data_IF_817595894074
#
_entry.id   IF_817595894074
#
_cell.length_a   1.000
_cell.length_b   1.000
_cell.length_c   1.000
_cell.angle_alpha   90.00
_cell.angle_beta   90.00
_cell.angle_gamma   90.00
#
_symmetry.space_group_name_H-M   'P 1'
#
loop_
_entity.id
_entity.type
_entity.pdbx_description
1 polymer ?
#
# COMPACT_ATOMS: atom_id res chain seq x y z
N UNK A 1 -8.54 4.83 -23.19
CA UNK A 1 -8.93 3.72 -22.63
C UNK A 1 -8.90 5.01 -20.84
N UNK A 2 -8.13 5.54 -20.32
CA UNK A 2 -8.44 6.89 -19.14
C UNK A 2 -8.18 7.93 -19.46
N UNK A 3 -8.01 8.61 -20.72
CA UNK A 3 -8.05 9.71 -20.67
C UNK A 3 -9.38 10.14 -21.53
N UNK A 4 -9.94 9.48 -22.26
CA UNK A 4 -11.48 9.07 -23.24
C UNK A 4 -12.08 9.55 -21.79
N UNK A 5 -12.12 8.29 -20.83
CA UNK A 5 -13.34 8.41 -19.74
C UNK A 5 -12.70 9.84 -18.89
N UNK A 6 -12.55 10.55 -19.16
CA UNK A 6 -12.08 11.90 -18.01
C UNK A 6 -11.10 11.44 -16.76
N UNK A 7 -11.19 10.35 -16.83
CA UNK A 7 -10.03 9.86 -15.25
C UNK A 7 -8.67 10.23 -15.49
N UNK A 8 -8.90 11.10 -14.17
CA UNK A 8 -7.10 11.59 -13.86
C UNK A 8 -6.46 10.58 -13.79
N UNK A 9 -6.62 9.65 -13.29
CA UNK A 9 -6.19 8.48 -12.58
C UNK A 9 -4.70 7.75 -13.50
N UNK A 10 -3.69 7.94 -13.59
CA UNK A 10 -2.68 7.16 -14.32
C UNK A 10 -1.95 6.51 -13.25
N UNK A 11 -1.86 5.00 -13.83
CA UNK A 11 -1.52 3.88 -13.01
C UNK A 11 0.38 4.18 -13.69
N UNK A 12 1.39 4.55 -12.64
CA UNK A 12 2.36 4.53 -12.95
C UNK A 12 3.28 3.35 -12.43
N UNK A 13 4.39 3.45 -13.91
CA UNK A 13 4.74 1.81 -14.25
C UNK A 13 6.07 1.97 -13.28
N UNK A 14 6.54 3.00 -12.80
CA UNK A 14 7.83 3.10 -11.86
C UNK A 14 7.56 2.47 -10.78
N UNK A 15 8.69 2.37 -10.15
CA UNK A 15 8.56 1.89 -8.21
C UNK A 15 8.39 3.25 -7.80
N UNK A 16 7.87 3.26 -6.51
CA UNK A 16 7.82 4.40 -5.24
C UNK A 16 8.53 4.85 -5.28
N UNK A 17 10.03 4.52 -5.60
CA UNK A 17 11.69 4.96 -5.17
C UNK A 17 11.61 5.96 -6.31
N UNK A 18 11.59 5.29 -7.87
CA UNK A 18 11.85 6.28 -8.63
C UNK A 18 10.71 7.17 -8.91
N UNK A 19 9.62 7.54 -8.25
CA UNK A 19 8.40 8.59 -7.90
C UNK A 19 8.44 9.31 -6.77
N UNK A 20 10.11 9.34 -6.21
CA UNK A 20 10.10 10.12 -5.08
C UNK A 20 8.91 10.03 -4.05
N UNK A 21 8.21 8.97 -4.00
CA UNK A 21 6.87 8.13 -2.89
C UNK A 21 7.63 7.48 -1.59
N UNK A 22 7.65 8.33 -0.55
CA UNK A 22 7.81 7.71 0.35
C UNK A 22 6.96 6.81 0.97
N UNK A 23 7.41 5.89 0.56
CA UNK A 23 5.92 4.54 0.93
C UNK A 23 6.42 3.05 0.81
N UNK A 24 6.12 2.30 1.60
CA UNK A 24 6.68 0.73 1.41
C UNK A 24 5.49 0.19 0.68
N UNK A 25 5.99 -0.32 -0.35
CA UNK A 25 5.06 -1.09 -1.14
C UNK A 25 4.68 -2.75 0.00
N UNK A 26 3.32 -2.82 -0.33
CA UNK A 26 2.49 -4.29 0.46
C UNK A 26 3.05 -5.07 -0.97
N UNK A 27 2.39 -6.43 -0.43
CA UNK A 27 2.63 -7.51 -1.46
C UNK A 27 1.44 -8.27 -1.63
N UNK A 28 1.22 -8.56 -2.75
CA UNK A 28 -0.33 -9.36 -3.32
C UNK A 28 -0.26 -10.84 -1.95
N UNK A 29 -1.80 -10.56 -1.54
CA UNK A 29 -2.48 -11.68 -0.48
C UNK A 29 -2.74 -12.88 -0.93
N UNK A 30 -3.65 -12.78 -2.23
CA UNK A 30 -4.32 -13.57 -2.91
C UNK A 30 -5.50 -14.02 -2.24
N UNK A 31 -6.45 -14.33 -2.71
CA UNK A 31 -7.92 -14.49 -2.05
C UNK A 31 -7.78 -15.60 -1.03
N UNK A 32 -7.06 -16.91 -1.26
CA UNK A 32 -7.17 -18.01 -0.05
C UNK A 32 -6.30 -17.37 0.96
N UNK A 33 -5.25 -16.30 1.28
CA UNK A 33 -4.76 -15.76 2.42
C UNK A 33 -5.59 -14.65 3.18
N UNK A 34 -6.90 -14.01 2.19
CA UNK A 34 -7.89 -13.15 2.57
C UNK A 34 -8.88 -14.19 3.12
N UNK A 35 -9.18 -14.91 2.41
CA UNK A 35 -10.04 -16.38 3.01
C UNK A 35 -9.40 -16.63 4.65
N UNK A 36 -8.46 -17.20 4.57
CA UNK A 36 -7.97 -17.32 5.49
C UNK A 36 -8.52 -17.02 7.18
N UNK A 37 -7.46 -15.16 6.89
CA UNK A 37 -7.37 -14.67 7.92
C UNK A 37 -8.93 -14.29 8.42
N UNK A 38 -9.52 -14.14 7.12
CA UNK A 38 -11.44 -14.02 7.63
C UNK A 38 -11.77 -14.99 8.17
N UNK A 39 -11.36 -16.27 8.03
CA UNK A 39 -12.00 -17.23 9.11
C UNK A 39 -11.32 -17.24 10.44
N UNK A 40 -10.37 -16.27 10.83
CA UNK A 40 -9.81 -16.37 12.20
C UNK A 40 -8.17 -16.48 12.35
N UNK A 41 -7.52 -17.14 11.21
CA UNK A 41 -6.65 -18.09 11.07
C UNK A 41 -5.46 -17.11 10.65
N UNK A 42 -4.29 -17.75 10.83
CA UNK A 42 -2.89 -16.48 11.31
C UNK A 42 -2.91 -16.67 9.08
N UNK A 43 -2.21 -16.07 8.68
CA UNK A 43 -1.42 -15.79 7.71
C UNK A 43 -0.61 -14.29 7.66
N UNK A 44 0.81 -15.30 7.34
CA UNK A 44 1.73 -13.91 7.01
C UNK A 44 1.80 -13.17 6.18
N UNK A 45 1.54 -13.42 4.90
CA UNK A 45 1.22 -11.95 4.15
C UNK A 45 0.01 -11.07 4.15
N UNK A 46 -0.74 -11.18 5.12
CA UNK A 46 -1.37 -10.55 5.96
C UNK A 46 -1.22 -9.50 7.07
N UNK A 47 0.02 -10.12 7.84
CA UNK A 47 0.33 -9.61 9.24
C UNK A 47 1.86 -9.08 8.56
N UNK A 48 2.49 -9.35 7.58
CA UNK A 48 3.18 -8.37 6.75
C UNK A 48 2.58 -7.01 6.40
N UNK A 49 1.58 -7.06 5.63
CA UNK A 49 0.93 -5.91 5.13
C UNK A 49 0.31 -5.08 5.90
N UNK A 50 -0.08 -5.59 7.49
CA UNK A 50 -0.92 -5.08 8.56
C UNK A 50 0.42 -4.02 8.87
N UNK A 51 1.74 -4.56 9.11
CA UNK A 51 2.98 -4.43 9.52
C UNK A 51 3.49 -3.11 8.40
N UNK A 52 3.45 -3.23 7.14
CA UNK A 52 3.81 -2.16 6.50
C UNK A 52 2.89 -1.13 6.28
N UNK A 53 1.22 -1.41 6.50
CA UNK A 53 0.18 -0.27 6.66
C UNK A 53 0.97 0.64 7.68
N UNK A 54 0.97 -0.02 9.05
CA UNK A 54 1.94 0.57 10.28
C UNK A 54 2.64 1.79 10.08
N UNK A 55 3.91 1.49 9.19
CA UNK A 55 4.68 1.61 9.19
C UNK A 55 4.79 3.17 8.17
N UNK A 56 3.77 3.20 7.08
CA UNK A 56 3.74 3.55 6.34
C UNK A 56 2.87 5.12 6.95
N UNK A 57 1.87 4.82 7.83
CA UNK A 57 1.07 5.91 8.74
C UNK A 57 2.16 6.30 9.54
N UNK A 58 2.91 6.08 10.02
CA UNK A 58 4.15 6.55 10.80
C UNK A 58 5.26 7.41 10.25
N UNK A 59 5.34 7.05 9.11
CA UNK A 59 6.12 7.71 7.88
C UNK A 59 5.17 9.25 7.33
N UNK A 60 4.11 8.70 7.22
CA UNK A 60 3.03 9.75 6.78
C UNK A 60 3.17 11.29 8.14
N UNK A 61 2.74 10.50 8.92
CA UNK A 61 2.66 11.18 10.70
C UNK A 61 4.01 12.30 10.95
N UNK A 62 4.83 11.63 10.71
CA UNK A 62 6.58 12.46 10.64
C UNK A 62 6.92 13.24 9.21
N UNK A 63 6.56 12.87 8.10
CA UNK A 63 6.17 14.17 7.04
C UNK A 63 5.76 15.17 7.60
N UNK A 64 4.47 14.97 7.95
CA UNK A 64 3.35 16.00 8.51
C UNK A 64 4.17 16.91 9.71
N UNK A 65 4.58 16.42 10.90
CA UNK A 65 5.59 17.20 11.63
C UNK A 65 6.72 17.65 10.90
N UNK A 66 7.55 17.94 10.04
CA UNK A 66 8.18 18.55 9.62
C UNK A 66 8.04 19.37 7.85
N UNK A 67 6.70 20.03 8.00
CA UNK A 67 5.83 20.33 7.37
C UNK A 67 5.40 21.71 8.03
N UNK A 68 4.63 21.91 9.06
CA UNK A 68 4.59 22.93 9.81
C UNK A 68 5.84 23.73 10.62
#
# INVERSE_FOLDING_TARGET
>A
MFKEKGLKIRVDHRSYERQDVNRVPTIHEGYGARLRAKNGKECDRIEINRYITNINEKLKGMKMIFIN
#
